data_IF_939192943145
#
_entry.id   IF_939192943145
#
_cell.length_a   1.000
_cell.length_b   1.000
_cell.length_c   1.000
_cell.angle_alpha   90.00
_cell.angle_beta   90.00
_cell.angle_gamma   90.00
#
_symmetry.space_group_name_H-M   'P 1'
#
loop_
_entity.id
_entity.type
_entity.pdbx_description
1 polymer ?
#
# COMPACT_ATOMS: atom_id res chain seq x y z
N UNK A 1 14.64 -6.17 -23.66
CA UNK A 1 13.46 -4.57 -22.79
C UNK A 1 12.44 -4.96 -22.99
N UNK A 2 12.27 -5.41 -21.62
CA UNK A 2 10.47 -4.97 -21.49
C UNK A 2 10.02 -3.55 -21.88
N UNK A 3 8.81 -3.70 -22.39
CA UNK A 3 8.00 -2.67 -22.71
C UNK A 3 7.21 -1.69 -21.51
N UNK A 4 8.00 -1.19 -20.98
CA UNK A 4 7.02 0.05 -20.11
C UNK A 4 5.97 0.66 -20.32
N UNK A 5 4.73 0.05 -20.05
CA UNK A 5 3.48 0.78 -20.07
C UNK A 5 3.10 1.48 -18.59
N UNK A 6 3.53 2.51 -19.06
CA UNK A 6 2.99 3.60 -18.03
C UNK A 6 1.55 3.18 -17.38
N UNK A 7 1.29 2.89 -16.04
CA UNK A 7 0.03 2.66 -15.30
C UNK A 7 -0.44 3.97 -15.24
N UNK A 8 -1.59 3.92 -15.24
CA UNK A 8 -2.83 4.83 -15.67
C UNK A 8 -2.45 5.63 -14.68
N UNK A 9 -2.61 7.27 -14.52
CA UNK A 9 -2.34 8.15 -13.30
C UNK A 9 -3.51 8.19 -12.45
N UNK A 10 -4.49 7.37 -12.44
CA UNK A 10 -5.32 7.20 -11.52
C UNK A 10 -4.67 5.69 -10.42
N UNK A 11 -4.20 4.78 -10.92
CA UNK A 11 -3.08 3.82 -10.22
C UNK A 11 -2.46 4.70 -9.05
N UNK A 12 -1.77 5.68 -9.97
CA UNK A 12 -0.85 6.02 -9.38
C UNK A 12 -1.30 6.90 -7.84
N UNK A 13 -1.95 7.78 -8.48
CA UNK A 13 -2.74 8.05 -7.02
C UNK A 13 -3.49 7.38 -5.78
N UNK A 14 -3.90 6.10 -6.26
CA UNK A 14 -4.65 5.27 -5.67
C UNK A 14 -3.54 4.66 -4.50
N UNK A 15 -2.47 4.60 -5.24
CA UNK A 15 -1.33 3.49 -4.68
C UNK A 15 -0.46 4.99 -3.56
N UNK A 16 -0.20 6.41 -3.95
CA UNK A 16 -0.53 7.44 -3.40
C UNK A 16 -0.86 7.71 -2.06
N UNK A 17 -2.19 7.47 -2.06
CA UNK A 17 -3.30 7.37 -0.97
C UNK A 17 -2.80 6.50 0.19
N UNK A 18 -3.13 5.28 0.06
CA UNK A 18 -3.10 4.26 0.79
C UNK A 18 -1.92 4.46 1.20
N UNK A 19 -0.81 4.55 0.33
CA UNK A 19 1.21 4.73 1.11
C UNK A 19 0.90 5.61 2.18
N UNK A 20 0.17 7.07 2.16
CA UNK A 20 -0.10 8.25 3.00
C UNK A 20 -0.64 7.59 4.32
N UNK A 21 -2.16 6.91 4.49
CA UNK A 21 -2.92 6.67 5.53
C UNK A 21 -1.71 5.60 6.17
N UNK A 22 -1.51 4.69 5.59
CA UNK A 22 -0.48 3.83 6.11
C UNK A 22 0.45 4.30 6.97
N UNK A 23 1.43 5.46 6.53
CA UNK A 23 2.34 6.01 7.26
C UNK A 23 1.97 7.11 8.32
N UNK A 24 0.40 7.70 7.82
CA UNK A 24 0.02 8.19 9.18
C UNK A 24 -0.80 7.74 10.10
N UNK A 25 -0.31 6.31 10.09
CA UNK A 25 -0.70 5.32 11.58
C UNK A 25 -1.81 4.69 10.88
N UNK A 26 -2.49 4.61 10.12
CA UNK A 26 -4.07 3.79 9.85
C UNK A 26 -3.29 2.38 9.38
N UNK A 27 -3.50 1.54 10.57
CA UNK A 27 -3.47 0.19 10.06
C UNK A 27 -4.24 -1.10 9.66
N UNK A 28 -5.74 -0.74 10.39
CA UNK A 28 -6.97 -2.03 9.50
C UNK A 28 -7.15 -1.41 8.37
N UNK A 29 -7.66 -2.80 6.97
CA UNK A 29 -8.49 -1.59 6.28
C UNK A 29 -9.62 -1.07 6.55
N UNK A 30 -10.63 -0.74 7.29
CA UNK A 30 -12.00 -0.07 7.40
C UNK A 30 -10.98 1.67 7.69
N UNK A 31 -10.08 1.53 8.91
CA UNK A 31 -9.56 3.06 8.76
C UNK A 31 -8.55 3.56 7.68
N UNK A 32 -8.16 2.56 6.39
CA UNK A 32 -7.73 3.10 5.43
C UNK A 32 -8.80 3.46 4.26
N UNK A 33 -9.94 2.86 4.30
CA UNK A 33 -10.72 2.92 3.76
C UNK A 33 -11.88 4.50 3.98
N UNK A 34 -12.16 4.74 5.13
CA UNK A 34 -12.25 5.93 5.71
C UNK A 34 -11.52 7.11 5.70
N UNK A 35 -10.07 7.04 5.52
CA UNK A 35 -9.15 7.94 4.90
C UNK A 35 -8.81 8.09 3.36
N UNK A 36 -9.12 7.44 2.49
CA UNK A 36 -8.89 7.61 1.51
C UNK A 36 -9.99 7.22 0.52
N UNK A 37 -11.16 7.28 0.85
CA UNK A 37 -12.26 6.97 0.43
C UNK A 37 -12.67 5.85 -0.57
N UNK A 38 -11.60 4.88 -1.03
CA UNK A 38 -11.70 3.85 -1.71
C UNK A 38 -12.45 2.46 -0.72
N UNK A 39 -12.86 1.76 -2.05
CA UNK A 39 -12.94 0.23 -1.80
C UNK A 39 -12.26 -0.27 -0.97
N UNK A 40 -12.67 -1.44 -0.18
CA UNK A 40 -11.53 -2.26 0.55
C UNK A 40 -11.00 -3.13 -0.36
N UNK A 41 -11.61 -3.50 -1.69
CA UNK A 41 -11.49 -4.76 -2.91
C UNK A 41 -9.94 -4.02 -3.36
N UNK A 42 -10.13 -2.65 -3.54
CA UNK A 42 -8.74 -1.34 -4.34
C UNK A 42 -7.50 -1.71 -3.07
N UNK A 43 -8.11 -1.07 -1.91
CA UNK A 43 -7.17 -0.82 -0.74
C UNK A 43 -6.40 -2.09 -0.66
N UNK A 44 -6.96 -3.48 -0.77
CA UNK A 44 -6.38 -5.14 -0.70
C UNK A 44 -5.40 -4.74 -2.13
N UNK A 45 -5.64 -4.36 -3.09
CA UNK A 45 -4.94 -4.76 -4.81
C UNK A 45 -3.92 -3.87 -4.45
N UNK A 46 -3.85 -2.31 -3.64
CA UNK A 46 -2.87 -1.53 -3.75
C UNK A 46 -2.02 -1.99 -2.75
N UNK A 47 -2.19 -2.59 -1.82
CA UNK A 47 -1.80 -2.73 -0.20
C UNK A 47 -0.65 -3.96 -0.99
N UNK A 48 -1.00 -4.81 -1.74
CA UNK A 48 -0.66 -5.87 -2.50
C UNK A 48 0.82 -5.24 -3.31
N UNK A 49 0.48 -4.55 -4.02
CA UNK A 49 1.94 -4.03 -4.70
C UNK A 49 2.50 -3.26 -4.07
N UNK A 50 1.91 -2.56 -2.85
CA UNK A 50 3.58 -2.08 -1.85
C UNK A 50 3.94 -2.95 -1.12
N UNK A 51 3.10 -4.23 -0.83
CA UNK A 51 4.02 -5.14 0.06
C UNK A 51 5.46 -5.98 -0.95
N UNK A 52 4.69 -5.77 -2.30
CA UNK A 52 5.41 -6.39 -3.27
C UNK A 52 6.99 -5.84 -3.42
N UNK A 53 6.10 -4.20 -3.75
CA UNK A 53 7.81 -2.94 -3.64
C UNK A 53 8.38 -2.77 -1.96
N UNK A 54 7.82 -3.74 -1.39
CA UNK A 54 8.96 -3.91 0.13
C UNK A 54 8.48 -2.03 0.77
N UNK A 55 7.33 -1.26 0.55
CA UNK A 55 7.29 -0.44 1.05
C UNK A 55 6.29 -0.45 2.18
N UNK A 56 5.44 -1.19 2.51
CA UNK A 56 4.80 -2.06 3.78
C UNK A 56 4.81 -3.25 4.10
N UNK A 57 4.89 -3.51 4.97
CA UNK A 57 4.10 -4.94 5.38
C UNK A 57 2.28 -5.45 5.80
N UNK A 58 2.33 -6.20 5.56
CA UNK A 58 0.92 -6.61 5.71
C UNK A 58 1.09 -7.86 7.51
N UNK A 59 0.26 -7.94 8.39
CA UNK A 59 0.08 -8.90 8.92
C UNK A 59 -1.43 -9.23 9.68
N UNK A 60 -1.23 -9.82 10.26
CA UNK A 60 -2.93 -10.84 10.85
C UNK A 60 -2.64 -10.58 12.36
N UNK A 61 -3.08 -9.32 12.85
CA UNK A 61 -3.00 -9.24 14.49
C UNK A 61 -4.71 -9.80 14.87
N UNK A 62 -4.99 -10.48 15.49
CA UNK A 62 -6.36 -10.85 16.51
C UNK A 62 -7.22 -11.26 15.00
N UNK A 63 -6.59 -11.71 13.95
CA UNK A 63 -7.77 -11.94 12.97
C UNK A 63 -7.90 -11.15 12.12
N UNK A 64 -7.60 -9.60 12.44
CA UNK A 64 -7.31 -8.62 11.18
C UNK A 64 -6.16 -8.16 10.32
N UNK A 65 -6.59 -8.17 9.26
CA UNK A 65 -5.40 -7.74 8.49
C UNK A 65 -4.61 -6.36 8.78
N UNK A 66 -3.42 -6.06 9.39
CA UNK A 66 -3.04 -4.77 9.57
C UNK A 66 -1.84 -4.67 8.96
N UNK A 67 -1.79 -3.46 8.13
CA UNK A 67 -0.92 -2.56 7.56
C UNK A 67 0.15 -1.69 8.13
N UNK A 68 1.62 -1.79 8.19
CA UNK A 68 2.34 -0.64 8.89
C UNK A 68 3.43 -0.80 7.94
N UNK A 69 4.21 0.89 7.86
CA UNK A 69 5.38 1.03 7.01
C UNK A 69 6.49 -0.06 7.45
N UNK A 70 6.90 -0.70 6.36
CA UNK A 70 8.73 -1.26 6.61
C UNK A 70 9.58 -0.22 6.95
N UNK A 71 10.19 -0.76 7.97
CA UNK A 71 11.74 -0.64 8.45
C UNK A 71 12.70 -1.37 8.57
N UNK A 72 14.07 -0.43 8.43
CA UNK A 72 14.44 0.17 7.55
C UNK A 72 14.27 0.16 6.24
N UNK A 73 14.13 1.15 5.56
CA UNK A 73 14.05 1.95 3.97
C UNK A 73 15.09 0.86 3.95
N UNK A 74 15.04 0.07 2.44
CA UNK A 74 16.27 -0.58 2.45
C UNK A 74 16.25 -0.17 0.79
N UNK A 75 17.68 0.63 0.62
CA UNK A 75 17.78 1.39 -1.03
C UNK A 75 17.76 0.39 -2.31
N UNK A 76 18.68 -0.43 -1.63
CA UNK A 76 18.86 -1.63 -2.69
C UNK A 76 17.54 -2.05 -3.63
N UNK A 77 16.18 -2.24 -2.80
CA UNK A 77 14.88 -2.47 -3.40
C UNK A 77 14.64 -2.14 -4.71
N UNK A 78 15.06 -0.47 -4.93
CA UNK A 78 15.09 -0.12 -6.32
C UNK A 78 15.95 -0.14 -7.46
N UNK A 79 16.69 -1.05 -7.46
CA UNK A 79 17.53 -1.49 -8.57
C UNK A 79 17.74 -2.31 -9.00
#
# INVERSE_FOLDING_TARGET
>A
MENYEPRPMAVFWKLHAVYCAVNSGKALLEDIADATGLPATTIVRVATLLVEDKRIEAQVVDGHLCLKMRFPFDPAAFN
#
